data_IF_052137871599
#
_entry.id   IF_052137871599
#
_cell.length_a   1.000
_cell.length_b   1.000
_cell.length_c   1.000
_cell.angle_alpha   90.00
_cell.angle_beta   90.00
_cell.angle_gamma   90.00
#
_symmetry.space_group_name_H-M   'P 1'
#
loop_
_entity.id
_entity.type
_entity.pdbx_description
1 polymer ?
#
# COMPACT_ATOMS: atom_id res chain seq x y z
N UNK A 1 -33.73 69.52 45.61
CA UNK A 1 -32.94 68.84 46.44
C UNK A 1 -32.58 67.87 46.42
N UNK A 2 -31.00 67.53 46.55
CA UNK A 2 -29.43 68.51 46.71
C UNK A 2 -28.18 67.47 46.63
N UNK A 3 -27.90 68.27 45.59
CA UNK A 3 -26.09 68.48 46.51
C UNK A 3 -25.56 67.09 46.14
N UNK A 4 -24.80 66.85 45.20
CA UNK A 4 -23.24 67.34 44.91
C UNK A 4 -22.32 67.34 45.62
N UNK A 5 -20.57 67.30 44.77
CA UNK A 5 -19.54 67.15 44.95
C UNK A 5 -18.86 66.55 46.01
N UNK A 6 -17.86 65.69 46.32
CA UNK A 6 -15.92 66.53 45.52
C UNK A 6 -15.61 65.15 45.94
N UNK A 7 -14.13 65.00 45.11
CA UNK A 7 -12.84 65.79 44.14
C UNK A 7 -12.04 65.48 44.92
N UNK A 8 -10.97 64.90 44.34
CA UNK A 8 -10.01 65.22 43.75
C UNK A 8 -8.84 64.07 44.66
N UNK A 9 -7.36 64.15 43.70
CA UNK A 9 -6.20 63.35 44.33
C UNK A 9 -5.53 63.37 45.82
N UNK A 10 -4.43 62.60 46.07
CA UNK A 10 -3.33 62.67 46.67
C UNK A 10 -2.34 61.64 46.14
N UNK A 11 -1.28 61.29 45.78
CA UNK A 11 0.15 60.31 45.29
C UNK A 11 0.79 60.30 46.95
N UNK A 12 1.36 59.24 47.11
CA UNK A 12 2.34 58.31 48.35
C UNK A 12 2.86 57.47 48.03
N UNK A 13 4.04 57.57 47.39
CA UNK A 13 5.42 56.20 47.27
C UNK A 13 5.29 56.02 48.87
N UNK A 14 5.65 54.26 49.02
CA UNK A 14 6.68 53.92 50.15
C UNK A 14 6.63 52.56 49.68
N UNK A 15 7.74 51.98 48.89
CA UNK A 15 8.67 51.07 49.36
C UNK A 15 8.24 49.49 49.92
N UNK A 16 8.89 48.60 48.94
CA UNK A 16 9.57 47.53 49.38
C UNK A 16 8.88 46.82 49.90
N UNK A 17 8.02 45.36 49.89
CA UNK A 17 9.03 44.01 49.85
C UNK A 17 8.56 42.82 48.96
N UNK A 18 9.96 41.87 48.37
CA UNK A 18 9.83 41.05 47.74
C UNK A 18 9.36 39.50 48.09
N UNK A 19 8.57 39.17 47.53
CA UNK A 19 8.35 37.64 47.33
C UNK A 19 7.69 37.13 45.69
N UNK A 20 8.42 36.66 44.57
CA UNK A 20 7.96 36.17 43.73
C UNK A 20 7.43 34.54 43.99
N UNK A 21 5.99 34.54 42.75
CA UNK A 21 5.79 32.97 42.53
C UNK A 21 5.52 33.22 41.09
N UNK A 22 5.72 32.59 40.47
CA UNK A 22 5.14 32.14 38.65
C UNK A 22 4.34 31.85 38.58
N UNK A 23 3.28 32.82 37.54
CA UNK A 23 2.15 32.74 37.61
C UNK A 23 2.21 32.71 35.96
N UNK A 24 2.07 31.37 35.00
CA UNK A 24 1.44 31.37 33.78
C UNK A 24 0.66 32.27 32.99
N UNK A 25 1.64 32.69 31.98
CA UNK A 25 1.52 33.12 30.99
C UNK A 25 0.70 31.98 30.20
N UNK A 26 -1.04 32.44 29.72
CA UNK A 26 -1.21 32.06 28.65
C UNK A 26 -0.85 31.90 27.18
N UNK A 27 -0.31 31.35 26.55
CA UNK A 27 0.46 31.43 25.17
C UNK A 27 -1.15 31.12 23.96
N UNK A 28 -1.88 31.77 23.68
CA UNK A 28 -2.79 31.60 22.51
C UNK A 28 -1.83 31.57 21.35
N UNK A 29 -1.54 30.37 20.21
CA UNK A 29 -1.19 30.08 19.23
C UNK A 29 -2.41 30.38 18.15
N UNK A 30 -1.48 31.35 17.39
CA UNK A 30 -3.08 32.04 16.72
C UNK A 30 -2.04 31.09 15.24
N UNK A 31 -2.93 31.08 14.57
CA UNK A 31 -2.99 29.82 13.48
C UNK A 31 -2.57 30.88 12.10
N UNK A 32 -1.02 30.65 11.69
CA UNK A 32 -0.06 31.50 10.12
C UNK A 32 -0.64 31.00 8.93
N UNK A 33 -1.59 31.83 8.62
CA UNK A 33 -1.67 31.34 7.22
C UNK A 33 -0.24 31.68 6.30
N UNK A 34 0.34 30.74 5.27
CA UNK A 34 1.63 31.31 4.70
C UNK A 34 1.22 31.56 3.08
N UNK A 35 1.07 32.58 3.33
CA UNK A 35 1.00 33.07 1.63
C UNK A 35 2.93 33.30 1.14
N UNK A 36 2.88 33.09 0.28
CA UNK A 36 4.49 32.51 -0.06
C UNK A 36 4.69 33.87 -1.29
N UNK A 37 5.42 34.82 -1.52
CA UNK A 37 5.48 35.92 -2.45
C UNK A 37 6.93 35.36 -2.61
N UNK A 38 7.00 35.63 -3.83
CA UNK A 38 8.42 35.48 -4.94
C UNK A 38 9.66 36.08 -4.87
N UNK A 39 10.75 35.58 -5.55
CA UNK A 39 11.59 36.27 -5.76
C UNK A 39 13.02 36.22 -4.47
N UNK A 40 14.33 35.85 -5.01
CA UNK A 40 15.71 35.94 -4.40
C UNK A 40 16.53 34.89 -4.46
N UNK A 41 17.07 35.12 -5.68
CA UNK A 41 18.29 34.15 -5.70
C UNK A 41 19.45 35.20 -4.70
N UNK A 42 20.71 34.64 -4.22
CA UNK A 42 21.69 34.39 -4.57
C UNK A 42 22.81 32.86 -4.14
N UNK A 43 23.99 32.88 -5.09
CA UNK A 43 24.91 31.64 -5.11
C UNK A 43 25.70 32.32 -3.53
N UNK A 44 26.03 30.73 -3.10
CA UNK A 44 27.42 30.81 -2.30
C UNK A 44 27.79 29.34 -2.22
N UNK A 45 29.17 28.99 -2.78
CA UNK A 45 29.49 27.82 -2.94
C UNK A 45 30.53 27.73 -1.24
N UNK A 46 30.62 26.50 -0.77
CA UNK A 46 31.61 26.16 0.22
C UNK A 46 32.20 24.85 0.27
N UNK A 47 33.09 24.60 -0.67
CA UNK A 47 33.87 23.36 -0.26
C UNK A 47 34.13 22.76 1.56
N UNK A 48 34.14 21.71 1.87
CA UNK A 48 35.15 21.51 3.06
C UNK A 48 35.43 20.01 2.63
N UNK A 49 36.57 19.90 2.10
CA UNK A 49 37.53 19.04 2.29
C UNK A 49 37.96 18.41 3.16
N UNK A 50 37.98 17.24 4.45
CA UNK A 50 39.05 16.95 4.79
C UNK A 50 39.62 15.71 4.50
N UNK A 51 40.82 15.86 3.85
CA UNK A 51 41.92 14.25 3.33
C UNK A 51 42.15 13.78 4.74
N UNK A 52 42.45 12.29 4.96
CA UNK A 52 43.23 11.61 5.11
C UNK A 52 44.00 10.53 4.01
N UNK A 53 45.19 10.49 3.67
CA UNK A 53 46.45 9.64 3.99
C UNK A 53 46.07 8.53 3.37
N UNK A 54 46.49 8.48 1.68
CA UNK A 54 47.36 7.15 0.85
C UNK A 54 47.53 5.93 1.61
N UNK A 55 47.31 4.44 1.05
CA UNK A 55 48.02 3.66 1.09
C UNK A 55 47.86 2.71 -0.85
N UNK A 56 49.01 2.76 -1.51
CA UNK A 56 48.69 1.73 -2.97
C UNK A 56 48.51 0.62 -2.49
N UNK A 57 47.87 -0.39 -2.82
CA UNK A 57 48.23 -0.90 -4.24
C UNK A 57 47.09 -1.76 -4.98
N UNK A 58 47.22 -1.11 -6.34
CA UNK A 58 46.31 -1.13 -7.35
C UNK A 58 45.72 -2.51 -7.97
N UNK A 59 44.45 -2.60 -8.67
CA UNK A 59 44.37 -3.09 -9.59
C UNK A 59 43.35 -2.92 -10.50
N UNK A 60 42.87 -2.57 -11.98
CA UNK A 60 42.07 -1.55 -12.63
C UNK A 60 40.60 -2.14 -12.67
N UNK A 61 39.84 -1.76 -12.99
CA UNK A 61 38.84 -1.75 -13.70
C UNK A 61 37.78 -1.07 -13.12
N UNK A 62 37.22 -0.37 -14.98
CA UNK A 62 36.10 0.81 -14.89
C UNK A 62 34.44 0.04 -14.21
N UNK A 63 33.74 0.67 -13.76
CA UNK A 63 32.10 1.10 -14.14
C UNK A 63 31.88 2.07 -13.20
N UNK A 64 31.22 3.38 -14.11
CA UNK A 64 29.56 3.85 -14.39
C UNK A 64 28.40 4.05 -13.06
N UNK A 65 28.56 5.46 -13.00
CA UNK A 65 26.86 5.99 -12.53
C UNK A 65 26.15 5.62 -11.10
N UNK A 66 25.99 6.32 -10.29
CA UNK A 66 25.24 6.05 -8.80
C UNK A 66 23.42 5.87 -8.98
N UNK A 67 22.91 5.36 -8.12
CA UNK A 67 22.06 5.43 -8.42
C UNK A 67 21.40 4.28 -7.47
N UNK A 68 22.02 4.20 -5.90
CA UNK A 68 21.91 3.51 -5.06
C UNK A 68 20.18 3.67 -4.14
N UNK A 69 19.56 2.64 -4.53
CA UNK A 69 18.37 2.29 -3.86
C UNK A 69 18.01 1.88 -2.28
N UNK A 70 17.62 2.08 -1.19
CA UNK A 70 17.76 1.43 0.19
C UNK A 70 17.46 -0.07 0.22
N UNK A 71 17.23 -0.94 -0.92
CA UNK A 71 17.55 -2.25 -1.51
C UNK A 71 18.18 -2.90 -1.93
N UNK A 72 19.23 -2.38 -2.24
CA UNK A 72 20.51 -3.06 -2.53
C UNK A 72 21.68 -3.77 -1.90
N UNK A 73 21.34 -4.62 -1.11
CA UNK A 73 22.05 -5.90 -0.45
C UNK A 73 22.92 -6.11 -1.43
N UNK A 74 24.39 -6.28 -1.62
CA UNK A 74 25.09 -6.24 -2.17
C UNK A 74 25.54 -7.89 -2.43
N UNK A 75 25.13 -8.19 -3.79
CA UNK A 75 24.95 -9.68 -3.90
C UNK A 75 26.49 -10.13 -4.12
N UNK A 76 27.34 -10.32 -3.48
CA UNK A 76 28.51 -10.85 -2.88
C UNK A 76 28.77 -11.02 -1.80
N UNK A 77 27.55 -11.80 -0.91
CA UNK A 77 28.26 -13.03 -0.10
C UNK A 77 27.06 -13.52 0.59
N UNK A 78 27.04 -15.02 0.09
CA UNK A 78 25.07 -15.73 -0.09
C UNK A 78 25.13 -15.60 1.36
N UNK A 79 24.42 -14.99 1.68
CA UNK A 79 23.23 -15.07 3.31
C UNK A 79 21.98 -15.67 2.62
N UNK A 80 21.89 -16.87 3.25
CA UNK A 80 20.49 -17.69 3.40
C UNK A 80 19.36 -16.48 3.74
N UNK A 81 18.26 -16.85 3.14
CA UNK A 81 17.01 -16.03 3.43
C UNK A 81 16.55 -15.29 5.00
N UNK A 82 17.24 -14.47 4.81
CA UNK A 82 18.10 -13.50 6.01
C UNK A 82 16.44 -13.15 6.81
N UNK A 83 16.09 -13.66 7.99
CA UNK A 83 15.43 -12.94 9.11
C UNK A 83 15.78 -11.59 9.41
N UNK A 84 15.61 -10.60 8.23
CA UNK A 84 15.19 -9.34 9.04
C UNK A 84 15.58 -8.69 10.32
N UNK A 85 16.10 -8.34 10.90
CA UNK A 85 16.51 -8.17 12.69
C UNK A 85 15.68 -7.67 13.10
N UNK A 86 14.27 -7.38 13.15
CA UNK A 86 13.65 -6.45 14.15
C UNK A 86 14.15 -5.50 14.88
N UNK A 87 15.39 -5.24 15.99
CA UNK A 87 16.23 -4.83 16.63
C UNK A 87 17.09 -3.98 15.61
N UNK A 88 17.67 -4.39 14.45
CA UNK A 88 17.86 -4.14 13.45
C UNK A 88 17.31 -2.73 12.97
N UNK A 89 15.94 -3.15 12.31
CA UNK A 89 15.40 -1.93 11.97
C UNK A 89 14.70 -0.84 12.97
N UNK A 90 14.39 -1.25 14.16
CA UNK A 90 14.06 -0.04 15.59
C UNK A 90 15.16 0.68 15.39
N UNK A 91 16.95 0.14 15.36
CA UNK A 91 18.11 1.59 15.20
C UNK A 91 17.92 2.11 14.10
N UNK A 92 17.54 1.88 12.83
CA UNK A 92 17.67 2.49 11.43
C UNK A 92 16.56 3.33 11.78
N UNK A 93 16.88 4.76 11.04
CA UNK A 93 16.22 5.95 10.87
C UNK A 93 16.34 5.44 9.20
N UNK A 94 14.89 6.04 8.77
CA UNK A 94 14.17 5.37 7.74
C UNK A 94 14.44 6.83 6.75
N UNK A 95 15.06 7.78 5.76
CA UNK A 95 15.85 8.76 4.84
C UNK A 95 14.92 9.27 4.67
N UNK A 96 14.08 8.36 3.55
CA UNK A 96 12.93 9.08 2.66
C UNK A 96 12.34 7.78 1.47
N UNK A 97 11.06 8.52 1.28
CA UNK A 97 10.50 8.03 0.81
C UNK A 97 10.64 7.79 -1.15
N UNK A 98 11.03 6.70 -1.63
CA UNK A 98 11.44 6.68 -2.90
C UNK A 98 10.43 6.53 -3.87
N UNK A 99 10.91 6.85 -5.12
CA UNK A 99 10.12 6.85 -6.28
C UNK A 99 9.34 5.09 -6.41
N UNK A 100 8.00 5.24 -6.94
CA UNK A 100 7.41 4.03 -7.14
C UNK A 100 8.17 3.26 -8.39
N UNK A 101 7.85 2.14 -8.18
CA UNK A 101 8.43 0.93 -9.35
C UNK A 101 6.90 1.86 -10.67
N UNK A 102 7.68 0.92 -11.81
CA UNK A 102 6.58 0.72 -12.54
C UNK A 102 5.54 0.16 -12.48
N UNK A 103 4.23 0.34 -12.30
CA UNK A 103 2.79 -0.58 -12.40
C UNK A 103 3.39 -2.42 -13.15
N UNK A 104 3.10 -3.06 -12.23
CA UNK A 104 3.39 -4.39 -12.60
C UNK A 104 4.66 -4.52 -12.73
N UNK A 105 5.68 -4.03 -12.67
CA UNK A 105 7.34 -4.81 -12.63
C UNK A 105 7.95 -5.77 -11.63
N UNK A 106 6.76 -5.42 -10.60
CA UNK A 106 7.09 -6.59 -10.09
C UNK A 106 5.69 -6.91 -9.53
N UNK A 107 5.29 -8.00 -9.45
CA UNK A 107 3.64 -8.87 -9.34
C UNK A 107 3.81 -9.29 -8.27
N UNK A 108 2.10 -9.45 -7.98
CA UNK A 108 2.08 -9.39 -6.11
C UNK A 108 2.49 -10.71 -5.61
N UNK A 109 3.09 -10.41 -4.61
CA UNK A 109 4.05 -11.42 -3.82
C UNK A 109 3.06 -12.48 -3.08
N UNK A 110 2.88 -14.00 -3.48
CA UNK A 110 2.37 -14.80 -2.56
C UNK A 110 3.36 -15.41 -1.56
N UNK A 111 4.67 -15.38 -1.63
CA UNK A 111 6.09 -15.92 -1.60
C UNK A 111 6.29 -15.87 0.30
N UNK A 112 6.36 -14.36 0.51
CA UNK A 112 6.83 -14.00 1.83
C UNK A 112 5.97 -14.46 2.87
N UNK A 113 4.33 -14.49 2.41
CA UNK A 113 3.86 -14.92 3.38
C UNK A 113 2.30 -15.84 2.66
N UNK A 114 2.62 -16.84 2.63
CA UNK A 114 1.46 -17.87 2.31
C UNK A 114 0.02 -18.19 2.34
N UNK A 115 -0.40 -17.35 3.12
CA UNK A 115 -1.84 -16.93 3.61
C UNK A 115 -1.95 -15.64 2.75
N UNK A 116 -1.23 -14.99 1.26
CA UNK A 116 -1.96 -13.70 1.45
C UNK A 116 -0.87 -13.31 0.03
N UNK A 117 -1.22 -12.72 -0.78
CA UNK A 117 -0.55 -11.86 -1.69
C UNK A 117 -0.28 -10.52 -1.32
N UNK A 118 0.55 -9.79 -1.49
CA UNK A 118 0.93 -8.57 -1.82
C UNK A 118 1.16 -7.28 -2.54
N UNK A 119 0.77 -6.57 -3.04
CA UNK A 119 0.87 -5.61 -4.18
C UNK A 119 1.99 -5.10 -3.92
N UNK A 120 2.86 -4.82 -4.64
CA UNK A 120 3.85 -4.14 -4.95
C UNK A 120 3.93 -2.18 -4.18
N UNK A 121 2.72 -2.20 -4.53
CA UNK A 121 2.16 -0.52 -4.42
C UNK A 121 2.16 -1.16 -2.63
N UNK A 122 1.67 -1.76 -1.57
CA UNK A 122 1.47 -1.48 -0.49
C UNK A 122 3.09 -1.65 -0.14
N UNK A 123 3.81 -2.94 -0.47
CA UNK A 123 5.22 -2.47 -0.11
C UNK A 123 6.17 -1.53 -0.27
N UNK A 124 5.54 -0.73 -1.33
CA UNK A 124 5.87 1.12 -1.02
C UNK A 124 5.16 1.96 -0.47
N UNK A 125 4.66 1.40 0.18
CA UNK A 125 3.66 2.49 1.11
C UNK A 125 4.66 3.56 1.72
N UNK A 126 4.05 5.01 1.34
CA UNK A 126 5.39 5.66 1.83
C UNK A 126 4.89 5.77 3.86
N UNK A 127 5.58 5.61 4.47
CA UNK A 127 5.65 5.48 5.58
C UNK A 127 7.02 5.43 6.93
N UNK A 128 7.37 6.74 6.17
CA UNK A 128 9.19 7.44 6.71
C UNK A 128 8.60 7.71 7.92
N UNK A 129 7.93 9.03 8.09
CA UNK A 129 7.45 9.17 9.37
C UNK A 129 6.95 8.31 10.41
N UNK A 130 6.39 7.57 10.26
CA UNK A 130 5.64 6.27 10.91
C UNK A 130 6.92 5.66 11.42
N UNK A 131 7.73 4.88 10.86
CA UNK A 131 8.85 4.18 11.26
C UNK A 131 9.74 5.04 12.26
N UNK A 132 10.12 6.27 11.99
CA UNK A 132 11.13 7.04 12.89
C UNK A 132 10.33 7.68 14.21
N UNK A 133 8.88 7.37 14.40
CA UNK A 133 8.41 7.50 15.47
C UNK A 133 9.28 6.78 16.62
N UNK A 134 10.06 6.04 16.31
CA UNK A 134 10.34 5.40 17.69
C UNK A 134 11.75 6.16 17.86
N UNK A 135 12.61 7.18 17.46
CA UNK A 135 13.54 7.72 17.47
C UNK A 135 13.23 9.04 18.24
N UNK A 136 12.12 9.36 18.30
CA UNK A 136 11.17 10.35 19.25
C UNK A 136 11.01 9.92 20.25
N UNK A 137 11.47 8.68 21.10
CA UNK A 137 10.26 7.95 22.15
C UNK A 137 11.37 8.42 23.13
N UNK A 138 12.20 8.00 22.60
CA UNK A 138 13.47 7.79 23.65
C UNK A 138 13.68 8.92 24.61
N UNK A 139 13.45 10.32 23.34
CA UNK A 139 13.59 11.95 24.29
C UNK A 139 12.74 12.54 24.28
N UNK A 140 11.80 12.49 25.15
CA UNK A 140 11.11 13.48 25.78
C UNK A 140 9.56 13.26 25.28
N UNK A 141 8.92 11.56 24.94
CA UNK A 141 7.33 11.94 24.54
C UNK A 141 6.94 12.18 25.22
N UNK A 142 6.20 13.58 25.29
CA UNK A 142 5.20 14.10 26.20
C UNK A 142 4.14 13.17 26.65
N UNK A 143 3.84 12.56 27.77
CA UNK A 143 2.84 11.56 28.64
C UNK A 143 1.71 11.66 28.53
N UNK A 144 1.37 13.10 28.09
CA UNK A 144 0.13 13.41 27.29
C UNK A 144 -0.59 12.96 26.04
N UNK A 145 -1.32 11.72 26.54
CA UNK A 145 -2.03 10.69 25.14
C UNK A 145 -2.65 11.72 24.18
N UNK A 146 -2.97 12.68 24.50
CA UNK A 146 -3.84 14.35 22.88
C UNK A 146 -2.56 14.39 22.45
N UNK A 147 -1.46 14.70 23.35
CA UNK A 147 -0.33 15.43 22.39
C UNK A 147 0.34 14.49 21.35
N UNK A 148 0.12 13.31 21.99
CA UNK A 148 0.93 11.83 21.17
C UNK A 148 0.10 11.59 20.10
N UNK A 149 -1.32 11.61 20.39
CA UNK A 149 -2.12 11.40 19.48
C UNK A 149 -2.54 12.67 18.00
N UNK A 150 -2.34 14.07 18.64
CA UNK A 150 -1.95 15.16 17.45
C UNK A 150 -1.03 14.96 16.87
N UNK A 151 0.81 14.38 17.48
CA UNK A 151 1.80 14.49 16.60
C UNK A 151 1.92 13.26 15.79
N UNK A 152 1.19 12.04 16.18
CA UNK A 152 1.07 11.16 14.82
C UNK A 152 0.18 11.40 14.00
N UNK A 153 -1.04 12.30 14.17
CA UNK A 153 -1.64 12.93 12.85
C UNK A 153 -0.67 13.81 12.27
N UNK A 154 0.01 14.58 12.49
CA UNK A 154 0.90 15.46 11.42
C UNK A 154 1.91 14.79 10.98
N UNK A 155 2.76 13.25 11.18
CA UNK A 155 3.25 12.54 10.95
C UNK A 155 2.68 11.64 9.53
N UNK A 156 1.36 11.24 9.91
CA UNK A 156 0.84 10.44 9.33
C UNK A 156 -0.16 11.18 7.73
N UNK A 157 0.14 12.38 8.25
CA UNK A 157 -0.42 13.26 6.76
C UNK A 157 0.92 13.87 6.33
N UNK A 158 1.77 13.67 6.71
CA UNK A 158 2.96 13.98 5.70
C UNK A 158 3.32 12.80 5.05
N UNK A 159 3.55 11.64 5.42
CA UNK A 159 3.32 10.32 4.42
C UNK A 159 2.74 10.22 3.98
N UNK A 160 1.04 10.69 4.36
CA UNK A 160 -0.41 10.78 3.10
C UNK A 160 0.23 11.48 2.10
N UNK A 161 0.97 12.54 2.22
CA UNK A 161 0.63 13.99 1.28
C UNK A 161 2.34 13.77 0.44
N UNK A 162 3.24 12.48 0.83
CA UNK A 162 3.96 12.29 0.01
C UNK A 162 3.76 11.18 -0.77
N UNK A 163 2.93 10.00 -0.41
CA UNK A 163 2.16 8.99 -0.94
C UNK A 163 1.61 9.54 -1.94
N UNK A 164 0.48 10.06 -2.20
CA UNK A 164 -0.21 11.19 -2.94
C UNK A 164 0.52 11.52 -4.10
N UNK A 165 1.65 12.38 -3.57
CA UNK A 165 2.33 13.16 -4.46
C UNK A 165 3.30 11.90 -5.31
N UNK A 166 3.80 10.65 -4.93
CA UNK A 166 4.30 9.84 -5.18
C UNK A 166 3.48 8.89 -6.60
N UNK A 167 2.16 8.55 -6.06
CA UNK A 167 1.20 8.09 -6.90
C UNK A 167 0.69 9.15 -7.77
N UNK A 168 0.66 10.37 -8.11
CA UNK A 168 0.66 10.97 -8.72
C UNK A 168 1.28 11.27 -10.36
N UNK A 169 2.85 11.19 -9.83
CA UNK A 169 3.76 10.96 -10.27
C UNK A 169 4.37 9.37 -10.94
N UNK A 170 3.71 8.58 -10.71
CA UNK A 170 3.44 7.35 -11.37
C UNK A 170 2.53 7.60 -12.28
N UNK A 171 1.66 7.77 -12.16
CA UNK A 171 0.26 8.21 -13.16
C UNK A 171 0.92 9.11 -13.98
N UNK A 172 2.09 9.46 -14.24
CA UNK A 172 2.19 10.45 -15.15
C UNK A 172 1.34 11.85 -15.24
N UNK A 173 1.09 12.26 -13.75
CA UNK A 173 0.31 13.55 -13.44
C UNK A 173 -1.05 13.12 -14.06
N UNK A 174 -1.62 11.92 -14.50
CA UNK A 174 -2.71 12.17 -15.22
C UNK A 174 -3.55 11.77 -13.75
N UNK A 175 -4.51 12.81 -13.94
CA UNK A 175 -6.09 13.17 -13.09
C UNK A 175 -6.96 11.92 -13.75
N UNK A 176 -7.29 10.68 -13.51
CA UNK A 176 -8.24 9.61 -13.78
C UNK A 176 -8.14 8.79 -13.13
N UNK A 177 -9.43 7.70 -13.48
CA UNK A 177 -9.81 6.45 -12.53
C UNK A 177 -8.70 5.50 -12.42
N UNK A 178 -7.09 5.43 -12.74
CA UNK A 178 -6.45 4.42 -12.04
C UNK A 178 -5.64 5.18 -10.67
N UNK A 179 -5.30 7.03 -11.35
CA UNK A 179 -4.78 7.42 -9.80
C UNK A 179 -5.61 7.93 -9.16
N UNK A 180 -7.10 8.19 -8.85
CA UNK A 180 -8.19 7.43 -8.15
C UNK A 180 -8.42 6.49 -7.51
N UNK A 181 -8.19 5.27 -7.72
CA UNK A 181 -8.25 3.85 -6.84
C UNK A 181 -6.76 3.66 -6.52
N UNK A 182 -5.66 4.03 -6.65
CA UNK A 182 -4.24 3.96 -6.25
C UNK A 182 -5.07 4.97 -4.83
N UNK A 183 -5.19 5.92 -4.86
CA UNK A 183 -5.11 6.87 -3.51
C UNK A 183 -6.02 6.27 -2.86
N UNK A 184 -7.06 5.95 -3.19
CA UNK A 184 -8.16 4.72 -2.35
C UNK A 184 -7.38 3.42 -1.80
N UNK A 185 -6.59 2.93 -2.07
CA UNK A 185 -5.87 1.68 -1.92
C UNK A 185 -4.77 1.91 -0.87
N UNK A 186 -4.02 2.97 -1.23
CA UNK A 186 -3.12 3.10 -0.63
C UNK A 186 -3.69 3.99 1.20
N UNK A 187 -4.49 5.12 0.96
CA UNK A 187 -5.43 5.40 1.81
C UNK A 187 -5.80 4.17 2.88
N UNK A 188 -6.70 3.44 2.37
CA UNK A 188 -7.23 1.91 2.90
C UNK A 188 -6.17 1.50 3.65
N UNK A 189 -4.74 1.17 3.03
CA UNK A 189 -3.43 0.69 3.79
C UNK A 189 -3.39 1.45 5.13
N UNK A 190 -2.73 2.85 4.43
CA UNK A 190 -2.80 3.66 5.82
C UNK A 190 -4.00 3.13 7.05
N UNK A 191 -5.20 3.27 6.92
CA UNK A 191 -6.28 2.66 7.44
C UNK A 191 -6.18 1.50 8.36
N UNK A 192 -5.69 0.24 7.72
CA UNK A 192 -5.34 -0.77 8.46
C UNK A 192 -4.15 -1.02 9.41
N UNK A 193 -3.04 -0.02 8.74
CA UNK A 193 -2.20 0.17 9.72
C UNK A 193 -2.76 0.79 10.54
N UNK A 194 -3.52 1.76 10.56
CA UNK A 194 -3.18 2.74 11.68
C UNK A 194 -4.47 1.83 12.68
N UNK A 195 -5.48 0.98 12.26
CA UNK A 195 -6.33 -0.07 12.68
C UNK A 195 -6.15 -0.87 13.33
N UNK A 196 -4.24 -1.73 12.87
CA UNK A 196 -3.62 -2.89 13.42
C UNK A 196 -4.41 -4.08 12.84
N UNK A 197 -4.94 -3.71 11.06
CA UNK A 197 -5.41 -4.98 10.64
C UNK A 197 -4.86 -5.23 9.64
N UNK A 198 -3.62 -4.49 9.06
CA UNK A 198 -2.93 -4.58 8.00
C UNK A 198 -2.32 -6.39 7.87
N UNK A 199 -2.01 -6.99 6.07
CA UNK A 199 -1.86 -8.39 6.35
C UNK A 199 -0.59 -8.34 5.95
N UNK A 200 0.58 -7.49 5.32
CA UNK A 200 1.57 -7.35 5.36
C UNK A 200 2.66 -7.73 6.84
N UNK A 201 2.68 -6.90 7.46
CA UNK A 201 3.41 -6.92 8.52
C UNK A 201 4.89 -7.00 8.98
N UNK A 202 5.48 -6.86 7.74
CA UNK A 202 7.05 -7.22 7.33
C UNK A 202 7.67 -5.81 7.60
N UNK A 203 9.22 -6.44 7.77
CA UNK A 203 9.79 -5.21 8.00
C UNK A 203 9.70 -4.29 8.65
N UNK A 204 9.75 -2.85 8.15
CA UNK A 204 9.31 -1.91 8.54
C UNK A 204 8.11 -1.48 9.40
N UNK A 205 6.99 -2.22 8.86
CA UNK A 205 5.56 -2.38 9.21
C UNK A 205 5.53 -3.23 10.69
N UNK A 206 6.42 -4.31 11.04
CA UNK A 206 6.26 -3.95 11.96
C UNK A 206 7.00 -3.39 13.37
N UNK A 207 7.84 -2.62 12.56
CA UNK A 207 8.37 -1.43 13.38
C UNK A 207 7.02 -0.32 13.77
N UNK A 208 6.52 -0.02 12.93
CA UNK A 208 5.30 0.89 12.33
C UNK A 208 3.98 0.49 13.86
N UNK A 209 3.86 -0.32 13.28
CA UNK A 209 3.05 -1.44 14.71
C UNK A 209 3.13 -1.24 16.01
N UNK A 210 4.91 -1.60 16.44
CA UNK A 210 5.26 -1.24 17.64
C UNK A 210 5.12 -0.04 18.16
N UNK A 211 5.11 1.37 17.00
CA UNK A 211 5.13 2.60 17.60
C UNK A 211 4.01 2.85 17.49
N UNK A 212 2.63 2.29 17.22
CA UNK A 212 1.25 2.74 17.39
C UNK A 212 1.00 1.84 18.87
N UNK A 213 1.04 1.18 19.30
CA UNK A 213 1.06 0.10 20.27
C UNK A 213 1.99 0.96 21.44
N UNK A 214 2.58 1.58 21.25
CA UNK A 214 3.65 2.69 22.04
C UNK A 214 2.79 4.09 22.64
N UNK A 215 1.90 4.11 21.74
CA UNK A 215 0.87 5.63 21.46
C UNK A 215 -0.36 5.08 21.87
N UNK A 216 -0.86 4.01 21.69
CA UNK A 216 -2.61 3.59 22.11
C UNK A 216 -2.84 2.81 23.11
N UNK A 217 -1.66 2.31 23.98
CA UNK A 217 -1.53 0.88 24.44
C UNK A 217 -1.64 -0.48 23.61
N UNK A 218 -2.27 -1.72 24.53
CA UNK A 218 -2.63 -2.89 24.27
C UNK A 218 -3.77 -3.51 24.98
N UNK A 219 -4.02 -4.35 23.79
CA UNK A 219 -5.36 -5.29 23.92
C UNK A 219 -6.98 -4.37 23.02
N UNK A 220 -8.02 -4.87 23.93
CA UNK A 220 -9.12 -4.90 22.76
C UNK A 220 -9.44 -3.35 22.77
N UNK A 221 -9.25 -2.53 23.87
CA UNK A 221 -9.79 -1.33 23.91
C UNK A 221 -8.87 -0.45 23.27
N UNK A 222 -7.90 -0.50 23.28
CA UNK A 222 -6.69 -0.11 22.39
C UNK A 222 -6.86 -0.29 20.68
N UNK A 223 -7.49 -1.18 20.04
CA UNK A 223 -8.18 -1.39 19.18
C UNK A 223 -9.30 -0.88 18.48
N UNK A 224 -10.13 -0.67 19.89
CA UNK A 224 -10.85 0.15 19.22
C UNK A 224 -10.78 1.69 19.04
N UNK A 225 -10.56 2.06 20.35
CA UNK A 225 -9.15 3.69 20.34
C UNK A 225 -8.76 3.76 18.67
N UNK A 226 -8.09 2.90 18.21
CA UNK A 226 -7.27 3.18 17.14
C UNK A 226 -8.43 3.06 16.08
N UNK A 227 -9.21 2.43 16.29
CA UNK A 227 -10.58 2.17 14.92
C UNK A 227 -11.26 3.85 14.76
N UNK A 228 -11.47 3.98 15.96
CA UNK A 228 -12.40 5.45 16.74
C UNK A 228 -11.21 6.34 15.47
N UNK A 229 -9.90 6.61 16.51
CA UNK A 229 -9.26 7.67 16.18
C UNK A 229 -9.21 7.96 14.09
N UNK A 230 -8.71 6.35 13.36
CA UNK A 230 -8.59 6.54 12.06
C UNK A 230 -10.16 7.24 11.54
N UNK A 231 -11.45 6.68 12.07
CA UNK A 231 -12.63 7.55 11.58
C UNK A 231 -12.74 8.73 11.78
N UNK A 232 -12.20 10.09 12.68
CA UNK A 232 -12.04 10.79 12.70
C UNK A 232 -11.40 11.39 12.02
N UNK A 233 -10.09 10.80 11.66
CA UNK A 233 -8.61 11.41 10.53
C UNK A 233 -8.82 11.18 9.42
N UNK A 234 -9.61 9.93 9.00
CA UNK A 234 -9.05 9.43 7.59
C UNK A 234 -9.80 10.14 6.54
N UNK A 235 -10.54 11.23 6.43
CA UNK A 235 -10.95 12.48 5.61
C UNK A 235 -9.88 13.35 5.54
N UNK A 236 -9.34 13.78 6.99
CA UNK A 236 -8.03 14.45 6.48
C UNK A 236 -6.51 13.62 6.20
N UNK A 237 -6.51 12.86 6.00
CA UNK A 237 -5.55 11.79 5.26
C UNK A 237 -5.43 11.79 4.18
N UNK A 238 -7.35 11.60 3.45
CA UNK A 238 -6.97 11.47 2.18
C UNK A 238 -6.87 12.97 1.41
N UNK A 239 -7.69 14.08 2.24
CA UNK A 239 -7.20 15.55 2.02
C UNK A 239 -5.58 15.86 1.64
N UNK A 240 -4.67 15.12 2.75
CA UNK A 240 -2.87 15.10 3.03
C UNK A 240 -2.95 14.75 1.24
N UNK A 241 -3.25 13.32 1.08
CA UNK A 241 -2.64 12.61 -0.28
C UNK A 241 -3.19 13.59 -1.43
N UNK A 242 -4.26 14.44 -1.46
CA UNK A 242 -4.61 14.88 -2.54
C UNK A 242 -4.09 16.75 -2.64
N UNK A 243 -3.28 16.83 -1.79
CA UNK A 243 -2.43 18.14 -1.53
C UNK A 243 -1.86 18.68 -3.01
N UNK A 244 -1.00 17.32 -3.60
CA UNK A 244 -0.34 17.71 -5.08
C UNK A 244 -1.48 18.25 -6.42
N UNK A 245 -2.31 17.57 -6.03
CA UNK A 245 -3.57 17.97 -6.52
C UNK A 245 -4.21 19.10 -6.36
N UNK A 246 -4.60 19.18 -5.15
CA UNK A 246 -4.92 21.11 -4.36
C UNK A 246 -4.10 22.19 -5.17
N UNK A 247 -2.66 21.56 -4.89
CA UNK A 247 -1.88 22.89 -5.47
C UNK A 247 -1.60 23.26 -6.52
N UNK A 248 -2.14 22.36 -7.68
CA UNK A 248 -2.61 22.56 -9.22
C UNK A 248 -3.71 22.85 -9.23
N UNK A 249 -5.34 22.40 -8.96
CA UNK A 249 -6.36 22.79 -8.77
C UNK A 249 -6.89 23.40 -7.95
N UNK A 250 -6.17 24.17 -6.86
CA UNK A 250 -6.95 24.93 -5.47
C UNK A 250 -8.51 24.34 -5.60
N UNK A 251 -9.47 24.39 -4.93
CA UNK A 251 -10.40 23.51 -4.38
C UNK A 251 -11.36 22.70 -5.20
N UNK A 252 -10.52 22.94 -6.85
CA UNK A 252 -11.33 21.83 -7.88
C UNK A 252 -11.05 20.57 -7.75
N UNK A 253 -9.86 20.29 -6.78
CA UNK A 253 -9.54 19.11 -6.43
C UNK A 253 -10.50 17.50 -5.75
N UNK A 254 -11.61 18.97 -5.13
CA UNK A 254 -12.35 17.81 -4.89
C UNK A 254 -13.13 16.99 -5.29
N UNK A 255 -13.33 16.92 -6.82
CA UNK A 255 -14.24 16.87 -7.96
C UNK A 255 -13.56 15.84 -8.15
N UNK A 256 -11.75 15.63 -8.63
CA UNK A 256 -10.95 14.58 -9.04
C UNK A 256 -11.16 13.13 -8.48
N UNK A 257 -11.21 12.90 -7.33
CA UNK A 257 -11.53 11.68 -6.94
C UNK A 257 -12.36 11.77 -5.92
N UNK A 258 -13.44 10.92 -5.37
CA UNK A 258 -14.96 10.86 -4.80
C UNK A 258 -14.43 10.88 -3.28
N UNK A 259 -14.34 11.96 -2.58
CA UNK A 259 -14.08 11.61 -1.08
C UNK A 259 -14.82 10.55 -0.73
N UNK A 260 -15.96 10.52 -0.68
CA UNK A 260 -17.17 9.08 -0.17
C UNK A 260 -16.80 8.24 -0.42
N UNK A 261 -15.98 7.82 -1.62
CA UNK A 261 -15.22 6.28 -2.35
C UNK A 261 -14.20 5.89 -1.30
N UNK A 262 -13.19 7.00 -1.46
CA UNK A 262 -11.99 6.81 -0.73
C UNK A 262 -12.35 6.27 0.81
N UNK A 263 -12.95 7.00 1.47
CA UNK A 263 -12.80 6.81 2.71
C UNK A 263 -13.99 5.66 3.65
N UNK A 264 -14.79 4.59 2.59
CA UNK A 264 -15.58 4.21 3.17
C UNK A 264 -14.49 3.21 3.62
N UNK A 265 -14.75 2.34 4.56
CA UNK A 265 -13.99 0.95 5.39
C UNK A 265 -14.48 0.15 4.59
N UNK A 266 -14.00 -0.61 4.55
CA UNK A 266 -14.04 -2.03 3.55
C UNK A 266 -12.57 -3.14 4.00
N UNK A 267 -12.73 -4.40 4.57
CA UNK A 267 -11.38 -5.20 4.41
C UNK A 267 -10.04 -4.95 4.18
N UNK A 268 -9.33 -5.07 4.40
CA UNK A 268 -7.86 -5.06 3.34
C UNK A 268 -8.36 -6.21 2.26
N UNK A 269 -8.67 -7.45 2.33
CA UNK A 269 -8.31 -8.14 1.42
C UNK A 269 -9.48 -7.71 0.11
N UNK A 270 -10.57 -7.23 0.28
CA UNK A 270 -11.78 -6.45 -0.37
C UNK A 270 -10.95 -5.63 -1.43
N UNK A 271 -10.44 -4.85 -0.90
CA UNK A 271 -9.76 -4.15 -1.25
C UNK A 271 -8.45 -4.13 -2.12
N UNK A 272 -7.72 -5.20 -1.76
CA UNK A 272 -6.57 -5.94 -2.22
C UNK A 272 -7.22 -6.93 -3.90
N UNK A 273 -8.60 -7.59 -4.08
CA UNK A 273 -9.20 -7.95 -4.25
C UNK A 273 -9.89 -7.28 -5.73
N UNK A 274 -9.98 -6.00 -5.35
CA UNK A 274 -10.03 -4.83 -6.51
C UNK A 274 -8.91 -4.42 -7.14
N UNK A 275 -8.01 -4.39 -6.83
CA UNK A 275 -6.93 -3.97 -7.12
C UNK A 275 -5.76 -5.13 -8.06
N UNK A 276 -6.24 -6.19 -7.56
CA UNK A 276 -5.42 -7.83 -8.10
C UNK A 276 -6.46 -7.87 -9.61
N UNK A 277 -7.86 -7.68 -9.99
CA UNK A 277 -7.91 -7.64 -10.59
C UNK A 277 -8.89 -7.04 -11.88
N UNK A 278 -8.24 -5.58 -11.19
CA UNK A 278 -7.66 -4.37 -12.72
C UNK A 278 -6.26 -4.48 -12.75
N UNK A 279 -5.43 -5.07 -12.14
CA UNK A 279 -4.46 -5.55 -12.71
C UNK A 279 -3.91 -6.79 -13.68
N UNK A 280 -5.14 -8.07 -13.42
CA UNK A 280 -5.65 -9.10 -14.59
C UNK A 280 -5.87 -8.42 -15.31
N UNK A 281 -6.65 -7.48 -15.84
CA UNK A 281 -7.57 -6.82 -16.57
C UNK A 281 -6.58 -6.55 -17.55
N UNK A 282 -5.58 -5.77 -16.42
CA UNK A 282 -5.09 -4.50 -18.00
C UNK A 282 -3.54 -6.06 -18.77
N UNK A 283 -3.26 -6.80 -17.71
CA UNK A 283 -2.14 -8.00 -18.53
C UNK A 283 -2.69 -9.20 -19.36
N UNK A 284 -3.70 -9.38 -19.44
CA UNK A 284 -4.33 -10.04 -20.08
C UNK A 284 -4.52 -10.03 -21.67
N UNK A 285 -5.04 -8.73 -22.20
CA UNK A 285 -4.59 -8.24 -23.36
C UNK A 285 -3.16 -8.10 -23.84
N UNK A 286 -2.99 -7.61 -23.28
CA UNK A 286 -1.35 -8.00 -23.59
C UNK A 286 -0.56 -8.87 -23.67
N UNK A 287 -1.09 -10.37 -22.69
CA UNK A 287 0.04 -11.40 -22.63
C UNK A 287 -0.96 -12.46 -23.67
N UNK A 288 -1.87 -12.25 -24.48
CA UNK A 288 -2.80 -12.65 -25.14
C UNK A 288 -2.44 -12.02 -26.59
N UNK A 289 -2.20 -11.03 -26.63
CA UNK A 289 -1.18 -10.55 -27.71
C UNK A 289 0.19 -10.85 -28.52
N UNK A 290 0.96 -10.58 -26.92
CA UNK A 290 2.17 -11.64 -27.47
C UNK A 290 2.43 -13.22 -27.92
N UNK A 291 1.44 -14.00 -26.96
CA UNK A 291 0.64 -15.26 -27.49
C UNK A 291 0.18 -15.16 -28.99
N UNK A 292 -0.73 -14.34 -29.60
CA UNK A 292 -1.23 -14.36 -31.49
C UNK A 292 0.32 -14.10 -32.33
N UNK A 293 1.00 -13.28 -31.57
CA UNK A 293 1.96 -12.93 -32.42
C UNK A 293 3.24 -14.01 -33.28
N UNK A 294 3.13 -14.89 -31.87
CA UNK A 294 3.92 -15.75 -32.60
C UNK A 294 2.78 -17.12 -32.67
N UNK A 295 1.92 -17.86 -31.81
CA UNK A 295 0.95 -18.40 -32.65
C UNK A 295 0.02 -18.79 -33.51
N UNK A 296 -0.28 -17.59 -33.89
CA UNK A 296 -1.97 -17.46 -34.43
C UNK A 296 -2.03 -18.11 -35.86
N UNK A 297 -2.52 -18.72 -36.43
CA UNK A 297 -2.55 -19.75 -38.11
C UNK A 297 -1.91 -21.19 -37.67
N UNK A 298 -1.88 -21.73 -38.68
CA UNK A 298 -1.58 -23.04 -38.68
C UNK A 298 -0.09 -23.36 -39.66
N UNK A 299 0.77 -24.44 -39.14
CA UNK A 299 2.02 -24.49 -40.03
C UNK A 299 1.76 -24.71 -41.22
N UNK A 300 0.75 -25.73 -41.51
CA UNK A 300 0.51 -26.31 -43.01
C UNK A 300 -1.12 -26.51 -43.14
N UNK A 301 -1.85 -27.25 -43.61
CA UNK A 301 -3.32 -27.17 -43.97
C UNK A 301 -3.83 -27.81 -42.01
N UNK A 302 -3.22 -28.19 -41.65
CA UNK A 302 -3.73 -29.19 -40.58
C UNK A 302 -3.69 -28.80 -39.32
N UNK A 303 -2.14 -28.59 -39.22
CA UNK A 303 -1.25 -28.16 -37.60
C UNK A 303 -1.02 -27.22 -37.08
N UNK A 304 -1.68 -26.63 -35.81
CA UNK A 304 -1.14 -25.17 -35.48
C UNK A 304 -0.07 -25.08 -35.56
N UNK A 305 0.58 -23.80 -35.12
CA UNK A 305 1.91 -23.64 -34.72
C UNK A 305 2.24 -24.08 -33.65
N UNK A 306 2.00 -24.46 -32.71
CA UNK A 306 1.87 -24.70 -31.64
C UNK A 306 2.65 -26.35 -31.32
N UNK A 307 2.12 -27.08 -32.60
CA UNK A 307 3.04 -28.41 -32.57
C UNK A 307 4.40 -28.93 -33.04
N UNK A 308 5.00 -27.63 -33.75
CA UNK A 308 5.76 -27.88 -34.40
C UNK A 308 6.60 -26.26 -34.62
N UNK A 309 6.54 -25.37 -34.20
CA UNK A 309 7.37 -24.15 -34.49
C UNK A 309 7.74 -23.49 -33.27
N UNK A 310 8.65 -23.55 -32.66
CA UNK A 310 9.70 -23.25 -31.73
C UNK A 310 8.82 -21.90 -30.84
N UNK A 311 9.40 -20.94 -31.69
CA UNK A 311 9.04 -19.42 -31.14
C UNK A 311 7.48 -19.74 -30.50
N UNK A 312 6.33 -20.27 -31.22
CA UNK A 312 5.16 -20.43 -30.84
C UNK A 312 5.15 -21.61 -29.30
N UNK A 313 6.02 -22.52 -29.37
CA UNK A 313 5.93 -23.01 -28.11
C UNK A 313 6.47 -22.41 -26.71
N UNK A 314 7.62 -21.74 -26.76
CA UNK A 314 8.31 -20.70 -26.20
C UNK A 314 7.30 -19.75 -25.69
N UNK A 315 6.19 -18.75 -26.56
CA UNK A 315 5.20 -18.11 -26.27
C UNK A 315 4.24 -18.54 -25.29
N UNK A 316 3.81 -19.98 -25.65
CA UNK A 316 2.69 -20.80 -24.48
C UNK A 316 3.25 -21.14 -23.22
N UNK A 317 4.73 -21.28 -23.18
CA UNK A 317 5.12 -21.72 -21.80
C UNK A 317 5.09 -20.09 -21.02
N UNK A 318 6.07 -18.99 -21.74
CA UNK A 318 5.84 -18.10 -21.15
C UNK A 318 4.35 -17.46 -20.59
N UNK A 319 3.07 -17.51 -21.81
CA UNK A 319 1.79 -17.15 -21.14
C UNK A 319 1.58 -18.64 -19.95
N UNK A 320 1.85 -19.51 -19.73
CA UNK A 320 1.59 -20.92 -18.55
C UNK A 320 2.26 -20.24 -17.64
N UNK A 321 3.44 -19.69 -17.43
CA UNK A 321 4.18 -18.94 -16.45
C UNK A 321 3.40 -18.11 -15.82
N UNK A 322 2.91 -17.24 -16.97
CA UNK A 322 2.17 -15.71 -16.36
C UNK A 322 0.87 -16.46 -15.70
N UNK A 323 -0.28 -17.32 -16.42
CA UNK A 323 -1.26 -17.40 -16.04
C UNK A 323 -1.45 -18.19 -14.94
N UNK A 324 -0.25 -19.02 -14.25
CA UNK A 324 -0.50 -19.49 -13.70
C UNK A 324 0.03 -19.50 -12.40
N UNK A 325 0.45 -17.85 -11.90
CA UNK A 325 0.54 -17.18 -11.19
C UNK A 325 -0.73 -16.10 -10.76
N UNK A 326 -1.28 -16.38 -11.94
CA UNK A 326 -2.59 -15.37 -11.65
C UNK A 326 -3.26 -16.36 -11.17
N UNK A 327 -3.26 -17.45 -11.55
CA UNK A 327 -4.12 -18.61 -10.76
C UNK A 327 -3.99 -18.57 -9.48
N UNK A 328 -2.43 -18.93 -9.12
CA UNK A 328 -2.17 -18.98 -7.98
C UNK A 328 -2.50 -17.83 -6.85
N UNK A 329 -2.50 -16.53 -7.18
CA UNK A 329 -2.53 -15.33 -7.21
C UNK A 329 -4.03 -15.23 -6.35
N UNK A 330 -4.78 -15.52 -7.37
CA UNK A 330 -6.86 -15.64 -7.36
C UNK A 330 -6.97 -16.29 -5.92
N UNK A 331 -6.29 -18.12 -6.02
CA UNK A 331 -6.70 -18.92 -5.24
C UNK A 331 -6.25 -18.31 -3.65
N UNK A 332 -5.16 -18.01 -3.26
CA UNK A 332 -4.49 -17.27 -2.16
C UNK A 332 -5.42 -16.29 -1.74
N UNK A 333 -5.77 -15.08 -2.82
CA UNK A 333 -6.70 -13.89 -2.38
C UNK A 333 -8.31 -14.39 -1.98
N UNK A 334 -8.77 -15.36 -2.87
CA UNK A 334 -9.86 -15.74 -2.68
C UNK A 334 -10.00 -16.68 -1.18
N UNK A 335 -9.41 -17.79 -1.04
CA UNK A 335 -9.77 -18.22 0.15
C UNK A 335 -9.32 -17.25 1.43
N UNK A 336 -8.47 -16.32 1.19
CA UNK A 336 -7.78 -15.07 2.34
C UNK A 336 -9.37 -14.38 2.45
N UNK A 337 -10.20 -14.16 1.77
CA UNK A 337 -11.68 -13.42 1.74
C UNK A 337 -12.56 -14.44 2.68
N UNK A 338 -12.63 -15.73 2.42
CA UNK A 338 -13.43 -16.87 2.82
C UNK A 338 -13.20 -16.60 4.15
N UNK A 339 -11.71 -16.65 4.58
CA UNK A 339 -11.01 -16.48 6.21
C UNK A 339 -11.58 -15.50 6.92
N UNK A 340 -11.23 -14.42 5.89
CA UNK A 340 -11.71 -12.91 6.49
C UNK A 340 -13.06 -12.51 7.06
N UNK A 341 -14.26 -13.22 6.07
CA UNK A 341 -15.11 -13.05 6.22
C UNK A 341 -16.07 -13.64 6.83
N UNK A 342 -15.49 -15.00 7.40
CA UNK A 342 -16.04 -15.95 8.60
C UNK A 342 -15.70 -15.47 9.41
N UNK A 343 -14.50 -15.38 9.82
CA UNK A 343 -14.29 -14.11 11.22
C UNK A 343 -15.02 -12.83 11.21
N UNK A 344 -14.95 -12.08 10.67
CA UNK A 344 -15.63 -10.86 10.55
C UNK A 344 -17.37 -10.36 11.04
N UNK A 345 -17.93 -11.34 10.59
CA UNK A 345 -19.09 -11.41 10.63
C UNK A 345 -20.14 -10.08 10.14
N UNK A 346 -19.30 -9.57 9.28
CA UNK A 346 -19.74 -8.13 8.90
C UNK A 346 -20.55 -8.33 7.46
N UNK A 347 -21.71 -8.19 7.28
CA UNK A 347 -22.14 -8.00 6.32
C UNK A 347 -21.76 -6.84 4.86
N UNK A 348 -21.41 -7.46 4.10
CA UNK A 348 -20.90 -5.92 3.20
C UNK A 348 -22.44 -6.25 2.09
N UNK A 349 -22.99 -5.11 1.50
CA UNK A 349 -24.03 -5.24 0.72
C UNK A 349 -23.45 -5.52 -0.56
N UNK A 350 -23.96 -6.96 -1.33
CA UNK A 350 -24.03 -7.37 -2.67
C UNK A 350 -22.52 -7.87 -2.65
N UNK A 351 -21.94 -8.41 -1.29
CA UNK A 351 -21.10 -9.63 -1.88
C UNK A 351 -21.26 -10.62 -0.70
N UNK A 352 -21.08 -11.62 -1.80
CA UNK A 352 -21.35 -12.85 -1.32
C UNK A 352 -20.08 -13.74 -1.48
N UNK A 353 -19.46 -13.71 -2.59
CA UNK A 353 -18.01 -14.71 -2.81
C UNK A 353 -17.06 -13.57 -3.16
N UNK A 354 -15.82 -14.25 -3.23
CA UNK A 354 -14.80 -13.03 -3.44
C UNK A 354 -15.05 -12.18 -5.57
N UNK A 355 -15.71 -13.17 -6.25
CA UNK A 355 -15.82 -13.05 -7.76
C UNK A 355 -17.17 -11.91 -7.26
N UNK A 356 -18.16 -11.55 -6.72
CA UNK A 356 -18.75 -10.36 -6.46
C UNK A 356 -18.15 -8.69 -6.74
N UNK A 357 -16.41 -9.36 -5.68
CA UNK A 357 -15.55 -8.16 -6.00
C UNK A 357 -15.32 -7.88 -7.41
N UNK A 358 -14.86 -8.37 -7.84
CA UNK A 358 -14.76 -8.38 -9.37
C UNK A 358 -15.88 -7.67 -10.26
N UNK A 359 -17.37 -8.47 -9.86
CA UNK A 359 -18.04 -8.23 -10.80
C UNK A 359 -18.82 -6.44 -10.58
N UNK A 360 -17.88 -6.08 -9.42
CA UNK A 360 -18.71 -4.50 -8.64
C UNK A 360 -17.59 -3.58 -9.03
N UNK A 361 -16.07 -4.18 -9.65
CA UNK A 361 -15.10 -3.24 -9.81
C UNK A 361 -14.71 -3.65 -11.23
N UNK A 362 -15.08 -4.36 -11.57
CA UNK A 362 -14.37 -4.43 -13.15
C UNK A 362 -15.93 -4.33 -14.32
N UNK A 363 -15.70 -3.99 -15.34
CA UNK A 363 -16.45 -3.14 -16.07
C UNK A 363 -16.90 -5.11 -17.17
N UNK A 364 -18.01 -5.21 -17.54
CA UNK A 364 -18.55 -6.33 -18.17
C UNK A 364 -17.65 -8.15 -17.45
N UNK A 365 -17.58 -7.82 -16.55
CA UNK A 365 -16.85 -9.54 -15.48
C UNK A 365 -18.03 -10.49 -16.00
N UNK A 366 -16.77 -11.25 -16.61
CA UNK A 366 -18.19 -13.13 -16.74
C UNK A 366 -17.11 -13.58 -15.93
N UNK A 367 -17.57 -14.47 -14.95
CA UNK A 367 -17.06 -15.35 -14.16
C UNK A 367 -16.78 -16.61 -14.39
N UNK A 368 -17.42 -17.54 -15.63
CA UNK A 368 -17.27 -18.25 -16.67
C UNK A 368 -16.09 -17.95 -17.42
N UNK A 369 -16.11 -16.60 -18.32
CA UNK A 369 -14.77 -16.48 -18.94
C UNK A 369 -13.35 -16.58 -18.08
N UNK A 370 -13.57 -15.55 -16.78
CA UNK A 370 -12.26 -15.42 -16.09
C UNK A 370 -11.96 -17.32 -15.50
N UNK A 371 -12.96 -17.75 -15.00
CA UNK A 371 -12.28 -19.30 -14.46
C UNK A 371 -11.83 -20.04 -15.80
N UNK A 372 -12.38 -20.00 -16.80
CA UNK A 372 -11.92 -20.47 -18.25
C UNK A 372 -10.34 -20.04 -18.38
N UNK A 373 -10.46 -18.78 -18.62
CA UNK A 373 -8.66 -17.94 -18.88
C UNK A 373 -7.93 -18.57 -17.75
N UNK A 374 -8.02 -18.32 -16.13
CA UNK A 374 -7.01 -18.77 -15.20
C UNK A 374 -7.01 -20.15 -15.12
N UNK A 375 -7.90 -21.23 -15.84
CA UNK A 375 -7.47 -22.53 -15.71
C UNK A 375 -7.27 -22.97 -16.98
N UNK A 376 -6.95 -22.10 -17.89
CA UNK A 376 -6.49 -22.76 -19.23
C UNK A 376 -7.23 -23.20 -20.09
N UNK A 377 -8.73 -23.24 -20.16
CA UNK A 377 -9.76 -23.81 -21.16
C UNK A 377 -10.27 -22.94 -21.57
N UNK A 378 -10.27 -21.54 -21.72
CA UNK A 378 -10.56 -20.42 -22.90
C UNK A 378 -10.15 -20.71 -24.32
N UNK A 379 -11.11 -20.11 -25.08
CA UNK A 379 -10.84 -20.77 -26.43
C UNK A 379 -9.73 -20.08 -26.97
N UNK A 380 -8.86 -19.02 -26.36
CA UNK A 380 -7.93 -18.52 -27.48
C UNK A 380 -6.58 -19.13 -26.80
N UNK A 381 -6.84 -20.20 -25.33
CA UNK A 381 -5.49 -20.94 -24.84
C UNK A 381 -5.58 -21.93 -25.42
N UNK A 382 -7.03 -22.69 -25.78
CA UNK A 382 -6.87 -23.76 -26.83
C UNK A 382 -6.74 -23.83 -28.00
N UNK A 383 -7.21 -22.85 -28.70
CA UNK A 383 -6.95 -22.58 -30.34
C UNK A 383 -5.15 -22.28 -30.54
N UNK A 384 -4.53 -21.23 -29.48
CA UNK A 384 -3.31 -20.79 -30.01
C UNK A 384 -1.95 -22.16 -28.91
N UNK A 385 -2.29 -22.75 -28.01
CA UNK A 385 -1.31 -23.47 -27.31
C UNK A 385 -2.01 -25.17 -27.43
N UNK A 386 -3.09 -25.45 -27.64
CA UNK A 386 -3.43 -27.28 -27.44
C UNK A 386 -3.15 -27.77 -29.32
N UNK A 387 -1.99 -28.54 -29.10
CA UNK A 387 -1.88 -29.26 -30.55
C UNK A 387 -2.84 -29.95 -30.98
N UNK A 388 -2.91 -30.67 -30.12
CA UNK A 388 -4.75 -32.03 -30.65
C UNK A 388 -5.23 -31.84 -29.67
N UNK A 389 -7.03 -32.03 -30.59
CA UNK A 389 -7.87 -32.11 -29.59
C UNK A 389 -8.05 -33.10 -28.23
N UNK A 390 -7.42 -34.31 -28.14
CA UNK A 390 -7.33 -35.30 -27.53
C UNK A 390 -6.77 -34.60 -26.03
N UNK A 391 -5.60 -33.84 -26.64
CA UNK A 391 -4.83 -32.90 -25.66
C UNK A 391 -6.08 -32.33 -24.69
N UNK A 392 -7.04 -31.46 -25.71
CA UNK A 392 -7.91 -30.46 -25.19
C UNK A 392 -9.13 -31.24 -24.08
N UNK A 393 -9.15 -32.43 -24.69
CA UNK A 393 -9.94 -33.50 -24.01
C UNK A 393 -9.19 -33.67 -22.36
N UNK A 394 -8.08 -34.16 -22.30
CA UNK A 394 -7.45 -34.31 -21.20
C UNK A 394 -7.16 -33.39 -20.04
N UNK A 395 -6.88 -31.96 -20.83
CA UNK A 395 -6.60 -30.97 -19.82
C UNK A 395 -7.74 -30.79 -19.21
N UNK A 396 -9.14 -31.23 -19.91
CA UNK A 396 -10.51 -30.55 -19.32
C UNK A 396 -10.84 -31.94 -18.23
N UNK A 397 -10.75 -32.93 -18.47
CA UNK A 397 -10.95 -34.33 -17.67
C UNK A 397 -9.93 -34.46 -16.11
N UNK A 398 -8.84 -33.99 -16.55
CA UNK A 398 -7.66 -34.16 -15.19
C UNK A 398 -8.47 -32.76 -14.14
N UNK A 399 -8.74 -32.12 -14.88
CA UNK A 399 -8.86 -30.92 -13.53
C UNK A 399 -10.62 -31.12 -13.24
N UNK A 400 -11.25 -31.49 -14.04
CA UNK A 400 -12.79 -31.78 -13.58
C UNK A 400 -12.63 -32.61 -12.17
N UNK A 401 -11.84 -33.90 -12.10
CA UNK A 401 -11.46 -34.57 -11.41
C UNK A 401 -11.26 -34.41 -10.00
N UNK A 402 -9.80 -33.06 -10.25
CA UNK A 402 -9.31 -32.32 -9.46
C UNK A 402 -10.49 -31.21 -8.41
N UNK A 403 -11.26 -30.73 -9.23
CA UNK A 403 -12.45 -29.84 -8.76
C UNK A 403 -13.54 -30.49 -8.06
N UNK A 404 -13.93 -32.29 -8.48
CA UNK A 404 -14.61 -32.87 -7.97
C UNK A 404 -13.57 -33.24 -6.42
N UNK A 405 -12.30 -33.86 -6.70
CA UNK A 405 -11.77 -33.98 -5.27
C UNK A 405 -11.82 -32.69 -4.09
N UNK A 406 -11.52 -31.42 -4.64
CA UNK A 406 -11.73 -30.23 -4.38
C UNK A 406 -12.83 -30.49 -3.13
N UNK A 407 -14.09 -30.39 -4.22
CA UNK A 407 -15.22 -30.36 -3.71
C UNK A 407 -15.83 -31.45 -2.18
N UNK A 408 -14.69 -32.62 -2.62
CA UNK A 408 -14.99 -34.04 -1.67
C UNK A 408 -14.43 -33.14 -0.32
N UNK A 409 -12.88 -32.65 -0.59
CA UNK A 409 -12.22 -32.78 0.43
C UNK A 409 -12.61 -31.67 1.61
N UNK A 410 -13.91 -30.36 1.02
CA UNK A 410 -13.86 -29.69 1.71
C UNK A 410 -15.74 -29.88 2.73
N UNK A 411 -16.30 -31.43 1.85
CA UNK A 411 -17.68 -31.39 2.45
C UNK A 411 -16.53 -32.72 3.76
N UNK A 412 -15.52 -33.52 3.80
CA UNK A 412 -14.81 -34.01 5.02
C UNK A 412 -14.80 -33.41 5.81
N UNK A 413 -14.48 -32.11 5.96
CA UNK A 413 -14.61 -30.98 7.47
C UNK A 413 -15.42 -31.03 8.01
N UNK A 414 -16.93 -31.36 7.53
CA UNK A 414 -18.21 -30.95 8.57
C UNK A 414 -18.21 -32.44 8.46
N UNK A 415 -17.68 -32.69 10.08
CA UNK A 415 -18.29 -34.02 10.90
C UNK A 415 -19.62 -32.91 11.73
N UNK A 416 -20.91 -34.02 11.85
CA UNK A 416 -21.48 -33.70 12.47
C UNK A 416 -21.53 -33.39 14.22
N UNK A 417 -22.11 -32.23 14.70
CA UNK A 417 -22.13 -31.94 15.91
C UNK A 417 -23.30 -33.26 16.32
N UNK A 418 -22.78 -34.42 17.27
CA UNK A 418 -23.63 -35.08 17.89
C UNK A 418 -23.56 -34.49 19.65
N UNK A 419 -24.85 -33.71 19.83
CA UNK A 419 -25.89 -33.09 21.02
C UNK A 419 -25.77 -34.02 21.96
N UNK A 420 -25.65 -33.77 23.19
CA UNK A 420 -26.30 -34.94 24.32
C UNK A 420 -27.22 -35.09 24.54
#
# INVERSE_FOLDING_TARGET
DGGDKTGEEKDGEHKTDSKTDNGKGANNLVMLDYETSSNGQPAGTLDNVLEFVTGHEGNSRKNSSNGGNPYDIDHKKTISSAIINHAFLQNTVMKNCNYKRKRRERDWDCNTKKDVCIPDRRYQLCMKELTNLVNNTDTNFHSDITFRKLYLKRKLIYDAAVEGDLLLKLNNYRYNKDFCKDIRWSLGDFGDIIMGTDMEGIGYSKVVENNLRSISGTGEKAQQHRKQWWNESKAQIWTAMMYSVKKRLKGNFIWICKINVAVNIEPQIYRWIREWGRDYVKELPTEVQKLKEKCDGKINYTDKKVCKVPPCQNACKSYDQWITRKKNQWDVLSNKFISVKNAEKVQTAGIVTPYDILKQELDEFNEVAFENEINKRDGAYIELCVCSVEEAKKNTQEVVTNVDNAAKSQATNSNPISQP
#
